data_IF_877892487950
#
_entry.id   IF_877892487950
#
_cell.length_a   1.000
_cell.length_b   1.000
_cell.length_c   1.000
_cell.angle_alpha   90.00
_cell.angle_beta   90.00
_cell.angle_gamma   90.00
#
_symmetry.space_group_name_H-M   'P 1'
#
loop_
_entity.id
_entity.type
_entity.pdbx_description
1 polymer ?
#
# COMPACT_ATOMS: atom_id res chain seq x y z
N UNK A 1 -36.34 14.08 -72.40
CA UNK A 1 -36.27 12.96 -73.40
C UNK A 1 -34.70 12.55 -72.70
N UNK A 2 -35.10 11.11 -72.43
CA UNK A 2 -34.48 10.15 -73.87
C UNK A 2 -33.31 9.65 -74.23
N UNK A 3 -32.66 8.93 -73.72
CA UNK A 3 -31.85 8.01 -73.86
C UNK A 3 -31.25 6.69 -73.27
N UNK A 4 -31.44 5.51 -73.85
CA UNK A 4 -31.09 4.09 -73.11
C UNK A 4 -29.75 3.20 -73.65
N UNK A 5 -29.46 2.58 -73.54
CA UNK A 5 -28.77 1.23 -73.95
C UNK A 5 -27.15 1.20 -74.43
N UNK A 6 -26.29 0.75 -74.54
CA UNK A 6 -26.25 -1.20 -73.32
C UNK A 6 -24.81 -1.42 -73.39
N UNK A 7 -24.58 -2.18 -72.30
CA UNK A 7 -24.38 -3.98 -71.94
C UNK A 7 -22.60 -4.13 -72.20
N UNK A 8 -21.78 -4.95 -71.76
CA UNK A 8 -21.02 -5.44 -71.56
C UNK A 8 -20.87 -6.83 -70.73
N UNK A 9 -21.22 -7.69 -71.18
CA UNK A 9 -20.65 -8.52 -70.24
C UNK A 9 -18.85 -9.36 -70.36
N UNK A 10 -18.49 -9.48 -68.90
CA UNK A 10 -17.60 -10.29 -69.50
C UNK A 10 -17.66 -11.57 -68.25
N UNK A 11 -17.69 -12.96 -68.97
CA UNK A 11 -17.52 -13.96 -68.03
C UNK A 11 -16.08 -14.47 -67.83
N UNK A 12 -15.92 -14.58 -66.58
CA UNK A 12 -14.57 -15.75 -66.75
C UNK A 12 -14.53 -16.19 -65.25
N UNK A 13 -14.74 -17.33 -65.68
CA UNK A 13 -14.42 -18.52 -64.83
C UNK A 13 -14.99 -18.44 -63.70
N UNK A 14 -15.32 -20.04 -63.13
CA UNK A 14 -15.98 -20.55 -61.96
C UNK A 14 -14.39 -21.44 -61.42
N UNK A 15 -14.21 -20.75 -60.31
CA UNK A 15 -12.70 -21.41 -59.34
C UNK A 15 -13.74 -22.52 -58.14
N UNK A 16 -12.94 -23.26 -57.84
CA UNK A 16 -13.97 -24.53 -57.15
C UNK A 16 -13.76 -24.00 -55.34
N UNK A 17 -15.14 -24.29 -55.34
CA UNK A 17 -16.25 -23.89 -53.72
C UNK A 17 -15.44 -25.13 -53.21
N UNK A 18 -13.78 -24.46 -51.94
CA UNK A 18 -13.44 -25.68 -51.12
C UNK A 18 -14.34 -24.79 -50.11
N UNK A 19 -14.88 -25.84 -49.09
CA UNK A 19 -15.85 -25.86 -48.12
C UNK A 19 -14.90 -25.82 -46.81
N UNK A 20 -14.60 -25.22 -46.17
CA UNK A 20 -13.69 -24.72 -44.82
C UNK A 20 -14.76 -24.42 -44.19
N UNK A 21 -14.72 -25.93 -43.16
CA UNK A 21 -15.37 -25.62 -41.88
C UNK A 21 -14.66 -25.12 -40.97
N UNK A 22 -16.33 -23.87 -40.56
CA UNK A 22 -15.97 -22.89 -39.66
C UNK A 22 -16.07 -23.84 -38.53
N UNK A 23 -14.65 -23.78 -37.27
CA UNK A 23 -14.84 -24.50 -35.91
C UNK A 23 -14.84 -22.98 -34.96
N UNK A 24 -15.94 -23.36 -34.50
CA UNK A 24 -16.06 -21.88 -33.44
C UNK A 24 -15.51 -22.82 -32.00
N UNK A 25 -14.29 -22.12 -32.08
CA UNK A 25 -13.32 -21.61 -30.78
C UNK A 25 -14.29 -20.95 -30.02
N UNK A 26 -15.32 -21.53 -28.87
CA UNK A 26 -15.79 -20.82 -27.76
C UNK A 26 -14.19 -20.70 -26.96
N UNK A 27 -13.98 -19.62 -26.51
CA UNK A 27 -12.86 -18.99 -25.81
C UNK A 27 -13.35 -19.22 -24.24
N UNK A 28 -13.61 -20.56 -23.75
CA UNK A 28 -13.40 -19.69 -22.31
C UNK A 28 -12.28 -19.28 -21.48
N UNK A 29 -12.67 -18.35 -21.56
CA UNK A 29 -12.33 -16.85 -20.72
C UNK A 29 -12.35 -18.02 -19.22
N UNK A 30 -10.75 -18.51 -19.11
CA UNK A 30 -10.69 -18.33 -17.17
C UNK A 30 -10.01 -16.72 -17.10
N UNK A 31 -11.13 -16.16 -16.62
CA UNK A 31 -10.60 -15.08 -16.07
C UNK A 31 -9.67 -15.82 -14.89
N UNK A 32 -8.03 -15.68 -15.18
CA UNK A 32 -7.50 -15.62 -13.80
C UNK A 32 -7.58 -14.53 -13.37
N UNK A 33 -8.05 -15.15 -12.00
CA UNK A 33 -8.30 -14.36 -11.29
C UNK A 33 -6.85 -14.21 -10.40
N UNK A 34 -6.60 -12.78 -10.21
CA UNK A 34 -4.85 -12.36 -9.32
C UNK A 34 -5.68 -12.98 -7.90
N UNK A 35 -5.28 -13.83 -7.43
CA UNK A 35 -5.46 -14.47 -6.06
C UNK A 35 -4.19 -13.27 -5.21
N UNK A 36 -5.07 -12.21 -4.82
CA UNK A 36 -4.19 -11.59 -3.79
C UNK A 36 -3.45 -12.13 -2.84
N UNK A 37 -2.21 -12.18 -2.48
CA UNK A 37 -2.13 -13.15 -1.64
C UNK A 37 -2.11 -12.56 -0.37
N UNK A 38 -2.65 -13.11 0.67
CA UNK A 38 -3.49 -12.87 1.77
C UNK A 38 -1.99 -13.21 2.45
N UNK A 39 -2.46 -12.23 4.13
CA UNK A 39 -1.38 -12.91 5.15
C UNK A 39 -2.49 -12.52 6.22
N UNK A 40 -2.94 -14.02 7.12
CA UNK A 40 -3.76 -13.70 8.08
C UNK A 40 -2.48 -13.67 9.60
N UNK A 41 -3.04 -12.32 10.41
CA UNK A 41 -2.04 -11.90 11.32
C UNK A 41 -3.23 -12.01 12.71
N UNK A 42 -2.39 -12.10 13.79
CA UNK A 42 -3.08 -12.03 15.34
C UNK A 42 -2.54 -11.11 15.91
N UNK A 43 -3.60 -9.81 16.43
CA UNK A 43 -3.03 -8.36 16.52
C UNK A 43 -2.67 -8.71 18.27
N UNK A 44 -1.27 -8.57 18.91
CA UNK A 44 -0.75 -8.89 19.73
C UNK A 44 -0.78 -7.98 20.96
N UNK A 45 -0.86 -6.55 20.32
CA UNK A 45 -0.82 -5.22 20.96
C UNK A 45 0.19 -4.52 20.50
N UNK A 46 0.57 -3.20 21.22
CA UNK A 46 1.42 -2.51 20.80
C UNK A 46 2.84 -2.84 21.57
N UNK A 47 3.90 -2.53 20.62
CA UNK A 47 5.04 -2.84 21.15
C UNK A 47 5.85 -1.27 21.81
N UNK A 48 6.54 -1.23 22.11
CA UNK A 48 7.46 0.24 22.22
C UNK A 48 6.58 1.16 21.57
N UNK A 49 6.27 2.12 21.92
CA UNK A 49 5.20 3.48 21.56
C UNK A 49 5.18 3.81 22.49
N UNK A 50 4.65 5.49 21.90
CA UNK A 50 4.39 6.13 22.61
C UNK A 50 3.02 7.09 22.68
N UNK A 51 2.20 8.00 23.25
CA UNK A 51 1.47 9.19 22.77
C UNK A 51 1.63 10.15 22.18
N UNK A 52 1.21 10.16 21.17
CA UNK A 52 1.42 11.63 20.37
C UNK A 52 0.19 12.49 20.05
N UNK A 53 -0.01 13.79 20.07
CA UNK A 53 -1.30 14.44 19.41
C UNK A 53 -1.06 14.60 18.09
N UNK A 54 -1.84 14.00 17.40
CA UNK A 54 -2.28 14.43 15.98
C UNK A 54 -3.24 15.24 15.12
N UNK A 55 -3.03 15.57 14.64
CA UNK A 55 -4.37 16.38 13.26
C UNK A 55 -4.27 15.91 12.15
N UNK A 56 -5.78 15.87 11.40
CA UNK A 56 -5.67 15.42 10.09
C UNK A 56 -6.83 16.56 9.81
N UNK A 57 -6.63 16.49 8.57
CA UNK A 57 -7.76 17.08 7.53
C UNK A 57 -7.03 17.15 6.02
N UNK A 58 -7.87 16.28 5.54
CA UNK A 58 -7.67 16.19 4.27
C UNK A 58 -7.88 17.26 2.98
N UNK A 59 -8.92 18.42 3.53
CA UNK A 59 -9.47 19.38 2.44
C UNK A 59 -8.10 20.29 2.84
N UNK A 60 -6.93 20.54 3.54
CA UNK A 60 -5.69 21.44 3.44
C UNK A 60 -5.02 20.95 2.79
N UNK A 61 -4.42 22.23 1.94
CA UNK A 61 -2.68 21.94 1.47
C UNK A 61 -1.53 21.51 2.03
N UNK A 62 -0.57 21.35 1.69
CA UNK A 62 0.62 20.89 2.61
C UNK A 62 1.28 22.20 3.25
N UNK A 63 0.71 23.32 2.75
CA UNK A 63 1.21 24.40 3.43
C UNK A 63 0.42 25.41 3.99
N UNK A 64 -0.85 24.75 4.85
CA UNK A 64 -1.77 25.17 5.77
C UNK A 64 -1.24 25.53 6.55
N UNK A 65 -1.51 26.39 7.56
CA UNK A 65 -1.25 26.73 8.72
C UNK A 65 -1.44 25.72 9.92
N UNK A 66 -0.99 26.13 11.03
CA UNK A 66 -1.10 25.13 12.04
C UNK A 66 -2.37 25.04 12.87
N UNK A 67 -2.54 24.29 13.63
CA UNK A 67 -4.02 24.31 14.23
C UNK A 67 -3.59 23.73 16.14
N UNK A 68 -4.62 24.55 16.88
CA UNK A 68 -3.89 24.33 18.09
C UNK A 68 -4.81 23.29 18.84
N UNK A 69 -6.01 22.24 18.29
CA UNK A 69 -6.80 21.56 18.19
C UNK A 69 -6.27 20.18 18.05
N UNK A 70 -5.62 19.41 18.87
CA UNK A 70 -5.13 17.87 18.70
C UNK A 70 -5.71 16.58 19.02
N UNK A 71 -5.63 15.50 18.54
CA UNK A 71 -6.21 14.00 19.03
C UNK A 71 -4.91 13.53 19.97
N UNK A 72 -5.15 12.68 20.75
CA UNK A 72 -3.36 11.99 21.06
C UNK A 72 -3.99 10.40 20.70
N UNK A 73 -2.97 10.06 20.34
CA UNK A 73 -3.50 8.69 19.79
C UNK A 73 -2.23 7.95 20.04
N UNK A 74 -2.01 6.31 20.16
CA UNK A 74 -0.57 5.99 20.35
C UNK A 74 -0.14 5.67 18.94
N UNK A 75 1.33 6.04 18.97
CA UNK A 75 2.39 6.48 17.84
C UNK A 75 3.38 5.22 18.16
N UNK A 76 3.48 4.17 17.16
CA UNK A 76 4.58 2.94 17.75
C UNK A 76 4.15 2.21 16.97
N UNK A 77 4.96 0.78 17.47
CA UNK A 77 4.93 -0.36 17.05
C UNK A 77 3.57 -1.41 16.70
N UNK A 78 2.92 -2.08 16.17
CA UNK A 78 2.11 -2.77 16.13
C UNK A 78 3.33 -4.42 15.90
N UNK A 79 2.26 -5.52 17.03
CA UNK A 79 2.96 -6.58 17.29
C UNK A 79 1.79 -7.28 16.85
N UNK A 80 2.37 -8.59 16.22
CA UNK A 80 1.62 -9.29 15.73
C UNK A 80 2.23 -10.74 15.89
N UNK A 81 1.08 -11.91 15.64
CA UNK A 81 1.28 -13.36 15.71
C UNK A 81 1.27 -13.71 13.99
N UNK A 82 2.41 -14.23 13.16
CA UNK A 82 2.37 -15.05 12.44
C UNK A 82 2.90 -15.86 12.36
N UNK A 83 2.33 -17.23 12.08
CA UNK A 83 3.09 -18.44 11.91
C UNK A 83 4.13 -19.28 13.15
N UNK A 84 3.22 -18.44 14.38
CA UNK A 84 4.11 -18.96 15.02
C UNK A 84 5.65 -18.00 15.79
N UNK A 85 5.45 -16.61 14.96
CA UNK A 85 6.41 -15.81 14.88
C UNK A 85 5.84 -14.87 15.64
N UNK A 86 6.79 -14.01 16.13
CA UNK A 86 6.58 -12.34 16.46
C UNK A 86 6.98 -11.72 15.40
N UNK A 87 5.78 -10.48 14.49
CA UNK A 87 6.42 -9.91 13.39
C UNK A 87 6.05 -8.20 14.55
N UNK A 88 7.18 -7.30 13.65
CA UNK A 88 6.76 -5.57 13.90
C UNK A 88 6.23 -5.48 12.60
N UNK A 89 5.06 -4.35 12.69
CA UNK A 89 4.66 -3.82 11.84
C UNK A 89 4.68 -1.81 11.96
N UNK A 90 4.34 -1.21 11.35
CA UNK A 90 4.04 0.13 11.57
C UNK A 90 2.58 0.72 10.45
N UNK A 91 1.75 1.36 11.03
CA UNK A 91 0.22 1.94 10.82
C UNK A 91 0.53 2.85 9.78
N UNK A 92 -0.30 2.68 8.26
CA UNK A 92 -0.04 3.91 7.77
C UNK A 92 -1.38 4.48 7.36
N UNK A 93 -2.53 4.03 8.42
CA UNK A 93 -3.99 4.58 8.23
C UNK A 93 -4.07 5.42 9.45
N UNK A 94 -4.79 6.35 9.82
CA UNK A 94 -5.30 6.90 11.16
C UNK A 94 -6.55 6.42 11.41
N UNK A 95 -7.82 6.22 10.72
CA UNK A 95 -9.22 6.14 11.35
C UNK A 95 -9.68 4.95 11.68
N UNK A 96 -9.01 3.84 11.00
CA UNK A 96 -9.22 2.58 11.56
C UNK A 96 -8.21 2.24 12.50
N UNK A 97 -8.77 0.87 13.73
CA UNK A 97 -8.20 0.46 14.87
C UNK A 97 -8.01 -1.19 14.27
N UNK A 98 -7.24 -1.79 15.25
CA UNK A 98 -7.02 -3.02 15.41
C UNK A 98 -7.60 -3.51 16.84
N UNK A 99 -7.79 -4.47 17.18
CA UNK A 99 -8.35 -5.04 18.59
C UNK A 99 -7.75 -6.27 18.83
N UNK A 100 -6.72 -5.98 20.28
CA UNK A 100 -5.74 -6.71 20.47
C UNK A 100 -6.64 -8.72 20.50
N UNK A 101 -6.00 -9.38 20.49
CA UNK A 101 -6.41 -11.01 20.48
C UNK A 101 -7.18 -11.30 19.22
N UNK A 102 -7.55 -10.12 18.06
CA UNK A 102 -8.27 -10.65 17.18
C UNK A 102 -7.10 -10.86 15.87
N UNK A 103 -8.18 -11.25 14.77
CA UNK A 103 -7.30 -12.59 13.89
C UNK A 103 -7.99 -11.35 12.50
N UNK A 104 -6.85 -11.00 11.52
CA UNK A 104 -7.02 -9.98 10.74
C UNK A 104 -6.76 -10.88 9.54
N UNK A 105 -7.30 -10.57 8.43
CA UNK A 105 -6.23 -11.35 6.79
C UNK A 105 -6.34 -9.94 5.99
N UNK A 106 -5.38 -9.75 5.66
CA UNK A 106 -4.76 -8.94 5.20
C UNK A 106 -4.57 -9.56 3.35
N UNK A 107 -4.85 -7.93 2.39
CA UNK A 107 -4.20 -8.22 1.31
C UNK A 107 -2.64 -7.64 1.01
N UNK A 108 -1.91 -8.86 0.58
CA UNK A 108 -0.53 -8.30 0.63
C UNK A 108 -0.42 -7.64 -1.04
N UNK A 109 -0.10 -6.48 -0.82
CA UNK A 109 0.09 -5.39 -1.74
C UNK A 109 1.52 -4.58 -1.66
N UNK A 110 1.56 -3.71 -3.25
CA UNK A 110 2.69 -2.94 -3.31
C UNK A 110 2.48 -1.73 -1.61
N UNK A 111 3.60 -0.91 -1.32
CA UNK A 111 3.23 -0.13 -0.34
C UNK A 111 2.74 0.98 -1.16
N UNK A 112 2.70 1.59 -2.39
CA UNK A 112 2.06 2.55 -2.67
C UNK A 112 0.39 2.47 -3.27
N UNK A 113 0.17 1.16 -2.92
CA UNK A 113 -1.09 0.84 -2.58
C UNK A 113 -1.94 0.81 -1.05
N UNK A 114 -1.59 1.20 0.01
CA UNK A 114 -2.10 1.25 1.23
C UNK A 114 -1.59 3.15 1.52
N UNK A 115 -2.79 3.87 2.06
CA UNK A 115 -4.06 2.61 2.63
C UNK A 115 -4.60 2.85 1.08
N UNK A 116 -5.56 1.56 1.84
CA UNK A 116 -6.71 1.52 0.20
C UNK A 116 -7.59 2.86 0.61
N UNK A 117 -8.54 2.37 -0.69
CA UNK A 117 -8.88 3.83 -1.21
C UNK A 117 -10.33 3.43 -1.09
N UNK A 118 -10.85 2.61 -0.25
CA UNK A 118 -12.35 2.43 0.34
C UNK A 118 -13.10 3.58 0.96
N UNK A 119 -14.21 4.21 0.21
CA UNK A 119 -14.55 5.04 0.91
C UNK A 119 -15.75 4.77 1.73
N UNK A 120 -16.00 5.38 2.51
CA UNK A 120 -15.88 7.15 2.89
C UNK A 120 -15.21 7.12 3.83
N UNK A 121 -14.07 6.20 3.92
CA UNK A 121 -13.58 6.32 5.80
C UNK A 121 -11.87 6.78 5.17
N UNK A 122 -11.58 6.66 4.78
CA UNK A 122 -10.22 6.34 3.66
C UNK A 122 -9.32 7.52 3.26
N UNK A 123 -9.69 8.52 3.86
CA UNK A 123 -8.81 9.70 3.11
C UNK A 123 -7.51 9.44 3.73
N UNK A 124 -6.26 9.87 3.06
CA UNK A 124 -6.26 10.23 1.50
C UNK A 124 -6.28 9.25 0.36
N UNK A 125 -6.24 7.87 0.82
CA UNK A 125 -6.01 6.96 -0.06
C UNK A 125 -4.70 6.33 -0.36
N UNK A 126 -4.91 5.76 -1.56
CA UNK A 126 -3.50 4.89 -1.74
C UNK A 126 -2.40 6.06 -2.08
N UNK A 127 -1.09 5.85 -1.26
CA UNK A 127 0.11 6.92 -1.97
C UNK A 127 0.86 6.72 -2.56
N UNK A 128 0.02 5.78 -3.62
CA UNK A 128 0.83 6.42 -5.15
C UNK A 128 2.25 6.38 -5.37
N UNK A 129 3.20 6.49 -6.17
CA UNK A 129 4.39 6.44 -6.45
C UNK A 129 5.92 7.17 -5.93
N UNK A 130 5.14 7.98 -5.69
CA UNK A 130 6.05 9.56 -4.90
C UNK A 130 5.96 9.13 -3.70
N UNK A 131 4.86 9.13 -2.81
CA UNK A 131 4.91 8.49 -1.46
C UNK A 131 5.52 7.52 -0.90
N UNK A 132 4.99 6.16 -2.14
CA UNK A 132 5.76 4.98 -1.69
C UNK A 132 7.64 5.27 -1.68
N UNK A 133 7.90 6.08 -2.81
CA UNK A 133 9.28 5.76 -2.93
C UNK A 133 9.70 6.70 -1.31
N UNK A 134 9.03 7.86 -0.85
CA UNK A 134 9.10 8.66 0.66
C UNK A 134 9.59 7.12 1.54
N UNK A 135 8.29 6.29 1.58
CA UNK A 135 8.39 5.45 2.44
C UNK A 135 9.57 4.45 2.30
N UNK A 136 9.57 3.99 1.34
CA UNK A 136 10.52 3.56 0.74
C UNK A 136 12.48 3.77 1.65
N UNK A 137 12.53 5.05 1.36
CA UNK A 137 13.72 5.44 1.73
C UNK A 137 13.95 5.32 3.19
N UNK A 138 12.61 5.88 4.09
CA UNK A 138 12.34 6.03 5.27
C UNK A 138 12.55 4.81 5.85
N UNK A 139 11.87 3.50 5.74
CA UNK A 139 12.34 2.06 6.12
C UNK A 139 13.87 1.99 6.06
N UNK A 140 14.23 1.97 4.34
CA UNK A 140 15.98 2.16 4.38
C UNK A 140 17.06 2.20 5.59
N UNK A 141 16.29 3.78 5.52
CA UNK A 141 17.09 4.29 6.37
C UNK A 141 17.20 3.93 7.81
N UNK A 142 16.26 4.53 8.23
CA UNK A 142 15.54 4.07 9.89
C UNK A 142 15.71 2.60 10.43
N UNK A 143 14.41 1.84 9.79
CA UNK A 143 14.05 0.45 10.31
C UNK A 143 14.81 -0.48 11.38
N UNK A 144 16.05 -0.49 10.62
CA UNK A 144 17.26 -1.63 11.51
C UNK A 144 17.62 -0.63 12.76
N UNK A 145 17.68 0.29 12.42
CA UNK A 145 18.29 1.14 13.91
C UNK A 145 17.06 1.72 14.87
N UNK A 146 16.12 1.05 14.78
CA UNK A 146 15.26 1.63 15.44
C UNK A 146 14.89 0.68 17.38
N UNK A 147 15.40 1.43 18.24
CA UNK A 147 15.79 1.20 19.52
C UNK A 147 15.08 0.99 20.43
N UNK A 148 13.89 2.31 20.52
CA UNK A 148 13.31 2.30 21.57
C UNK A 148 11.79 3.22 21.34
N UNK A 149 10.93 3.31 22.12
CA UNK A 149 9.54 3.83 21.74
C UNK A 149 9.73 5.12 21.54
N UNK A 150 10.58 6.14 21.70
CA UNK A 150 10.94 7.60 21.23
C UNK A 150 10.63 7.48 19.08
N UNK A 151 12.05 6.53 19.35
CA UNK A 151 12.74 5.81 17.86
C UNK A 151 11.67 5.94 17.23
N UNK A 152 10.55 4.71 17.48
CA UNK A 152 9.26 4.26 17.13
C UNK A 152 8.48 4.64 16.76
N UNK A 153 8.05 5.61 18.34
CA UNK A 153 6.81 6.74 18.33
C UNK A 153 7.30 7.76 16.54
N UNK A 154 8.84 8.28 16.71
CA UNK A 154 9.27 9.05 15.52
C UNK A 154 8.71 8.53 13.96
N UNK A 155 9.17 7.54 14.10
CA UNK A 155 9.20 6.28 12.77
C UNK A 155 7.60 6.56 12.43
N UNK A 156 6.64 6.45 13.54
CA UNK A 156 5.50 6.56 12.95
C UNK A 156 4.53 7.65 12.74
N UNK A 157 5.09 8.79 13.60
CA UNK A 157 4.92 10.01 12.59
C UNK A 157 5.18 10.45 11.30
N UNK A 158 6.58 10.00 11.17
CA UNK A 158 7.11 10.16 9.67
C UNK A 158 5.93 9.22 8.44
N UNK A 159 6.06 8.20 9.21
CA UNK A 159 5.02 7.42 7.79
C UNK A 159 3.39 8.54 7.89
N UNK A 160 2.98 8.66 8.89
CA UNK A 160 1.59 9.40 8.94
C UNK A 160 2.15 10.79 8.21
N UNK A 161 2.74 11.73 8.16
CA UNK A 161 3.42 12.60 7.47
C UNK A 161 3.20 12.42 5.91
N UNK A 162 4.11 11.10 5.42
CA UNK A 162 4.32 11.03 3.99
C UNK A 162 2.88 10.34 3.61
N UNK A 163 2.35 9.98 4.37
CA UNK A 163 0.84 8.46 3.63
C UNK A 163 -0.45 9.77 4.01
N UNK A 164 -0.35 10.89 4.75
CA UNK A 164 -1.54 11.66 5.28
C UNK A 164 -1.20 13.05 4.69
N UNK A 165 0.05 13.72 4.09
CA UNK A 165 0.32 14.71 3.34
C UNK A 165 -0.64 15.11 1.90
N UNK A 166 -1.19 16.44 1.93
CA UNK A 166 -1.60 16.64 0.70
C UNK A 166 -0.52 16.79 -0.48
N UNK A 167 0.56 16.17 -0.65
CA UNK A 167 1.45 16.39 -1.72
C UNK A 167 1.33 16.85 -3.19
N UNK A 168 1.57 17.15 -4.05
CA UNK A 168 1.56 17.55 -5.00
C UNK A 168 2.45 17.89 -6.00
N UNK A 169 3.42 17.49 -5.15
CA UNK A 169 4.71 17.21 -5.94
C UNK A 169 4.70 15.49 -7.02
N UNK A 170 5.46 16.40 -7.97
CA UNK A 170 5.28 15.46 -8.92
C UNK A 170 6.90 14.29 -8.71
N UNK A 171 7.62 14.20 -7.85
CA UNK A 171 8.73 13.43 -7.80
C UNK A 171 8.93 13.47 -6.17
N UNK A 172 9.45 12.67 -5.68
CA UNK A 172 9.91 11.99 -4.25
C UNK A 172 10.94 13.42 -3.73
N UNK A 173 11.98 13.57 -4.42
CA UNK A 173 12.54 14.76 -4.66
C UNK A 173 12.09 16.08 -3.99
N UNK A 174 11.18 16.73 -4.52
CA UNK A 174 10.48 17.88 -4.67
C UNK A 174 9.37 17.65 -3.43
N UNK A 175 8.67 16.49 -3.39
CA UNK A 175 7.72 16.14 -2.30
C UNK A 175 8.36 16.32 -0.98
N UNK A 176 9.82 15.68 -0.90
CA UNK A 176 10.50 16.03 0.70
C UNK A 176 10.23 17.74 1.32
N UNK A 177 10.27 18.65 0.32
CA UNK A 177 10.54 20.24 0.38
C UNK A 177 8.60 20.72 1.37
N UNK A 178 7.78 19.11 1.36
CA UNK A 178 6.14 19.88 1.17
C UNK A 178 6.04 19.19 2.58
N UNK A 179 6.96 18.12 3.05
CA UNK A 179 6.70 17.72 4.19
C UNK A 179 6.90 18.78 5.57
N UNK A 180 5.91 18.61 6.54
CA UNK A 180 6.40 19.38 7.81
C UNK A 180 4.89 19.00 8.77
N UNK A 181 5.74 18.23 9.84
CA UNK A 181 4.92 18.26 10.96
C UNK A 181 3.99 19.09 11.39
N UNK A 182 4.52 20.44 11.31
CA UNK A 182 3.91 21.66 11.71
C UNK A 182 2.87 21.88 10.78
N UNK A 183 2.54 21.98 9.75
CA UNK A 183 1.62 22.79 9.15
C UNK A 183 1.01 21.46 8.18
N UNK A 184 0.33 22.13 7.18
CA UNK A 184 -0.69 21.16 6.07
C UNK A 184 -1.47 19.97 6.54
N UNK A 185 -1.79 18.92 5.72
CA UNK A 185 -3.21 18.08 6.07
C UNK A 185 -2.97 17.44 6.83
N UNK A 186 -1.52 17.05 7.37
CA UNK A 186 -1.16 15.73 8.63
C UNK A 186 -0.95 16.98 9.82
N UNK A 187 -0.74 16.98 10.98
CA UNK A 187 0.45 18.05 11.71
C UNK A 187 0.24 16.93 12.96
N UNK A 188 1.39 17.34 13.93
CA UNK A 188 1.58 16.31 15.11
C UNK A 188 1.98 17.71 15.71
N UNK A 189 1.80 17.47 17.40
CA UNK A 189 1.97 18.36 18.36
C UNK A 189 3.17 18.36 18.62
N UNK A 190 3.74 19.38 19.16
CA UNK A 190 4.80 20.07 19.03
C UNK A 190 5.93 19.53 20.33
N UNK A 191 5.03 19.14 21.37
CA UNK A 191 5.85 19.23 23.21
C UNK A 191 6.69 17.54 23.37
N UNK A 192 7.28 16.81 22.38
CA UNK A 192 7.76 15.53 23.18
C UNK A 192 8.87 15.42 21.98
N UNK A 193 10.02 14.07 22.34
CA UNK A 193 11.06 13.77 21.70
C UNK A 193 11.20 12.81 20.44
N UNK A 194 9.88 12.24 20.11
CA UNK A 194 9.42 11.71 19.05
C UNK A 194 8.78 13.18 17.77
N UNK A 195 8.63 13.97 18.19
CA UNK A 195 8.21 15.19 17.05
C UNK A 195 9.40 15.38 16.66
N UNK A 196 10.74 15.94 17.41
CA UNK A 196 11.95 16.02 16.71
C UNK A 196 12.69 14.98 15.90
N UNK A 197 12.40 14.42 16.43
CA UNK A 197 13.33 13.45 15.75
C UNK A 197 12.60 12.76 14.55
N UNK A 198 11.30 12.49 14.31
CA UNK A 198 10.55 12.88 12.81
C UNK A 198 10.57 13.82 11.83
N UNK A 199 10.90 15.14 12.65
CA UNK A 199 11.11 15.96 11.68
C UNK A 199 12.58 15.69 11.08
N UNK A 200 13.43 15.08 11.92
CA UNK A 200 14.75 15.12 11.26
C UNK A 200 14.88 13.59 10.34
N UNK A 201 14.10 12.75 10.62
CA UNK A 201 13.50 11.41 10.18
C UNK A 201 13.38 12.10 8.21
N UNK A 202 12.44 12.89 8.42
CA UNK A 202 11.48 13.68 7.36
C UNK A 202 12.67 14.41 6.39
N UNK A 203 13.70 15.50 7.14
CA UNK A 203 14.30 16.37 6.62
C UNK A 203 15.73 15.42 6.19
N UNK A 204 16.02 13.88 6.29
CA UNK A 204 16.88 12.96 5.63
C UNK A 204 16.74 12.67 4.86
N UNK A 205 15.22 12.64 3.88
CA UNK A 205 15.24 11.58 3.15
C UNK A 205 15.80 12.23 1.88
N UNK A 206 16.07 11.32 0.71
CA UNK A 206 16.50 11.53 -0.42
C UNK A 206 18.38 12.07 0.09
N UNK A 207 19.10 12.55 0.93
CA UNK A 207 20.28 12.26 1.41
C UNK A 207 21.09 11.70 0.82
N UNK A 208 21.95 11.82 0.05
CA UNK A 208 22.67 10.52 -0.47
C UNK A 208 22.02 9.53 -1.88
N UNK A 209 20.74 10.04 -2.37
CA UNK A 209 19.80 8.96 -3.02
C UNK A 209 18.84 8.78 -2.31
N UNK A 210 17.87 8.23 -2.96
CA UNK A 210 16.60 7.59 -2.68
C UNK A 210 16.92 6.08 -2.83
N UNK A 211 17.01 5.09 -1.48
CA UNK A 211 17.25 3.94 -1.82
C UNK A 211 15.34 2.99 -1.71
N UNK A 212 15.87 1.76 -1.21
CA UNK A 212 14.29 0.88 -1.51
C UNK A 212 14.62 -0.17 -0.43
N UNK A 213 13.44 -0.54 -0.03
CA UNK A 213 13.90 -2.17 0.62
C UNK A 213 13.27 -2.94 -0.49
N UNK A 214 12.91 -2.72 -1.75
CA UNK A 214 12.44 -3.24 -2.80
C UNK A 214 11.26 -4.52 -2.07
N UNK A 215 11.29 -6.07 -2.57
CA UNK A 215 10.58 -6.71 -2.26
C UNK A 215 10.56 -7.24 -0.93
N UNK A 216 11.19 -6.54 -0.09
CA UNK A 216 11.04 -6.89 1.44
C UNK A 216 9.85 -5.97 2.56
N UNK A 217 9.63 -4.80 1.81
CA UNK A 217 8.47 -4.25 2.41
C UNK A 217 7.38 -4.62 1.76
N UNK A 218 6.02 -4.91 2.49
CA UNK A 218 4.88 -5.16 2.17
C UNK A 218 3.98 -4.32 2.27
N UNK A 219 3.36 -3.66 1.65
CA UNK A 219 1.79 -3.16 2.11
C UNK A 219 0.58 -3.95 2.59
N UNK A 220 0.11 -4.31 3.55
CA UNK A 220 -0.84 -4.27 3.93
C UNK A 220 -2.61 -4.05 4.60
N UNK A 221 -3.67 -4.17 3.03
CA UNK A 221 -4.58 -3.67 3.11
C UNK A 221 -5.68 -4.50 4.27
N UNK A 222 -6.77 -4.17 4.79
CA UNK A 222 -7.69 -4.86 4.96
C UNK A 222 -8.65 -3.28 5.62
N UNK A 223 -10.33 -3.67 4.70
CA UNK A 223 -11.26 -3.45 4.99
C UNK A 223 -12.02 -2.58 6.18
N UNK A 224 -11.48 -3.66 7.22
CA UNK A 224 -12.23 -3.39 8.55
C UNK A 224 -11.06 -3.16 9.54
N UNK A 225 -9.88 -3.21 9.09
CA UNK A 225 -8.58 -2.86 9.81
C UNK A 225 -7.76 -1.81 9.57
N UNK A 226 -6.71 -1.31 10.45
CA UNK A 226 -5.92 -0.63 9.97
C UNK A 226 -4.94 -1.05 9.26
N UNK A 227 -4.18 -0.74 7.86
CA UNK A 227 -3.87 -0.90 6.82
C UNK A 227 -2.32 -0.54 7.66
N UNK A 228 -1.31 -1.69 6.94
CA UNK A 228 0.03 -1.65 7.72
C UNK A 228 1.52 -1.83 6.90
N UNK A 229 2.26 -0.97 7.25
CA UNK A 229 3.56 -1.59 6.35
C UNK A 229 4.50 -2.88 7.39
N UNK A 230 5.00 -3.70 6.50
CA UNK A 230 5.10 -4.70 7.10
C UNK A 230 6.61 -5.15 6.34
N UNK A 231 8.08 -5.28 7.12
CA UNK A 231 9.43 -5.58 6.98
C UNK A 231 9.55 -7.21 6.87
N UNK A 232 9.30 -8.13 5.30
CA UNK A 232 9.65 -9.31 5.99
C UNK A 232 11.49 -9.33 4.94
N UNK A 233 12.32 -10.57 6.43
CA UNK A 233 13.65 -10.93 6.08
C UNK A 233 13.36 -11.60 4.45
N UNK A 234 14.70 -11.35 3.86
CA UNK A 234 14.71 -11.86 2.18
C UNK A 234 14.25 -12.72 2.13
N UNK A 235 13.61 -13.75 1.12
CA UNK A 235 13.20 -14.71 1.23
C UNK A 235 11.72 -14.53 0.06
N UNK A 236 10.98 -13.93 0.75
CA UNK A 236 9.60 -13.90 0.47
C UNK A 236 8.87 -14.29 -1.13
N UNK A 237 9.61 -14.75 -2.08
CA UNK A 237 8.80 -15.42 -3.44
C UNK A 237 8.69 -17.07 -2.77
N UNK A 238 9.49 -17.49 -2.15
CA UNK A 238 9.59 -18.98 -1.65
C UNK A 238 9.11 -19.25 -0.58
N UNK A 239 8.67 -18.18 0.09
CA UNK A 239 7.76 -18.52 1.50
C UNK A 239 6.43 -18.26 1.13
N UNK A 240 6.26 -17.20 0.75
CA UNK A 240 4.65 -17.04 0.27
C UNK A 240 4.14 -17.96 -1.05
N UNK A 241 5.21 -18.79 -1.92
CA UNK A 241 4.37 -19.39 -2.77
C UNK A 241 4.40 -20.81 -2.04
N UNK A 242 5.40 -21.13 -0.80
CA UNK A 242 5.22 -22.61 -0.01
C UNK A 242 4.07 -21.99 0.69
N UNK A 243 3.59 -20.97 1.09
CA UNK A 243 2.09 -20.99 1.57
C UNK A 243 1.01 -21.38 1.33
N UNK A 244 0.74 -20.81 -0.60
CA UNK A 244 -0.13 -21.20 -1.33
C UNK A 244 -0.46 -23.11 -1.19
N UNK A 245 0.84 -23.53 -1.41
CA UNK A 245 0.44 -25.28 -1.52
C UNK A 245 0.53 -25.98 -0.31
N UNK A 246 0.74 -25.80 0.70
CA UNK A 246 0.00 -25.83 2.29
C UNK A 246 -1.20 -25.82 2.19
N UNK A 247 -2.11 -25.45 1.75
CA UNK A 247 -3.82 -24.86 1.97
C UNK A 247 -4.20 -25.63 0.90
N UNK A 248 -3.88 -26.25 -0.76
CA UNK A 248 -3.76 -27.63 -1.20
C UNK A 248 -3.92 -28.69 -1.12
N UNK A 249 -2.69 -29.24 -0.42
CA UNK A 249 -2.20 -30.31 0.23
C UNK A 249 -3.13 -31.04 1.68
N UNK A 250 -3.92 -30.16 2.56
CA UNK A 250 -4.55 -29.98 3.59
C UNK A 250 -6.17 -30.11 2.81
N UNK A 251 -6.43 -29.86 1.48
CA UNK A 251 -7.62 -29.91 0.94
C UNK A 251 -7.29 -31.66 0.28
N UNK A 252 -6.68 -31.49 -0.53
CA UNK A 252 -6.53 -32.87 -0.94
C UNK A 252 -6.38 -33.90 -0.05
N UNK A 253 -6.27 -34.17 1.36
CA UNK A 253 -6.48 -35.03 2.08
C UNK A 253 -7.72 -35.12 2.67
N UNK A 254 -9.00 -34.25 2.62
CA UNK A 254 -10.33 -34.08 2.78
C UNK A 254 -11.03 -35.01 2.01
N UNK A 255 -10.61 -34.86 0.65
CA UNK A 255 -11.07 -35.49 -0.40
C UNK A 255 -10.83 -36.77 -0.62
N UNK A 256 -10.38 -37.91 0.36
CA UNK A 256 -10.28 -39.19 0.06
C UNK A 256 -11.00 -39.81 1.44
#
# INVERSE_FOLDING_TARGET
MSESVPYSVNKSKAEKMKTTGIAIIVALGVSAGASANSLTMSFLGFGDSTVAGIRYNSNLAFNSRSDSSFTNITVGEHRWGVYSQERTSFCVQLFEGVTVGNSYTFNVVDPSQVPEAELPYNAPGPMGSVKAQLINDLYRRYYAGLSNAADKGAFQLAIYEISHENISALTAASAVSQLALDRGAFQANKPGGSYAAAAQMLASLGQGGFGTMGSNLLGLTNPAAQDQLLVVPIGAPAVLAGFGLLGLGLMRRRMK
#
